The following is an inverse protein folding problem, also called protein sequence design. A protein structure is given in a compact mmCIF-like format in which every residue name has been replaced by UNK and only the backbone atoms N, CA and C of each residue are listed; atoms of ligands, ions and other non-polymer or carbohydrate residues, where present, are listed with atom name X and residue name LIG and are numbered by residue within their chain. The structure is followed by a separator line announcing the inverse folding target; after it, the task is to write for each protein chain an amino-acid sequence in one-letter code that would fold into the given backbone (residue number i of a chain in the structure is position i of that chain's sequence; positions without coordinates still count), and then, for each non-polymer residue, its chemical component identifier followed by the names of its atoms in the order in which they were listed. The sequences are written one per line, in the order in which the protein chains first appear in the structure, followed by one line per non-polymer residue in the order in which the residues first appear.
data_IF_039699657873
#
_entry.id   IF_039699657873
#
_cell.length_a   1.000
_cell.length_b   1.000
_cell.length_c   1.000
_cell.angle_alpha   90.00
_cell.angle_beta   90.00
_cell.angle_gamma   90.00
#
_symmetry.space_group_name_H-M   'P 1'
#
loop_
_entity.id
_entity.type
_entity.pdbx_description
1 polymer ?
#
# COMPACT_ATOMS: atom_id res chain seq x y z
N UNK A 1 22.81 -9.10 18.90
CA UNK A 1 21.31 -9.31 19.14
C UNK A 1 20.79 -8.20 19.06
N UNK A 2 21.38 -7.07 19.33
CA UNK A 2 20.61 -5.80 19.45
C UNK A 2 19.66 -5.56 17.75
N UNK A 3 20.82 -5.77 16.49
CA UNK A 3 20.78 -5.65 15.24
C UNK A 3 19.49 -6.75 14.74
N UNK A 4 19.75 -7.82 15.57
CA UNK A 4 18.69 -8.95 15.03
C UNK A 4 17.67 -8.55 15.35
N UNK A 5 17.47 -8.07 16.82
CA UNK A 5 16.02 -7.59 17.48
C UNK A 5 15.44 -6.42 16.63
N UNK A 6 16.35 -5.21 16.96
CA UNK A 6 15.59 -4.37 15.43
C UNK A 6 15.05 -4.94 14.04
N UNK A 7 15.95 -5.75 13.38
CA UNK A 7 14.94 -6.24 12.33
C UNK A 7 13.82 -7.07 12.66
N UNK A 8 13.90 -7.86 13.67
CA UNK A 8 12.37 -8.06 14.05
C UNK A 8 11.57 -7.45 14.43
N UNK A 9 11.73 -6.05 14.58
CA UNK A 9 10.89 -5.17 15.46
C UNK A 9 10.70 -4.40 13.47
N UNK A 10 11.30 -4.53 13.39
CA UNK A 10 11.38 -3.39 11.66
C UNK A 10 9.66 -4.53 10.73
N UNK A 11 8.90 -5.46 10.87
CA UNK A 11 8.33 -5.79 9.80
C UNK A 11 7.73 -4.64 9.17
N UNK A 12 7.91 -4.93 8.42
CA UNK A 12 6.86 -4.12 7.21
C UNK A 12 5.54 -5.12 6.34
N UNK A 13 4.55 -4.51 6.31
CA UNK A 13 3.65 -4.98 5.58
C UNK A 13 3.03 -4.69 4.05
N UNK A 14 2.74 -5.37 3.33
CA UNK A 14 2.79 -4.92 2.22
C UNK A 14 0.99 -5.41 1.80
N UNK A 15 0.25 -4.86 1.36
CA UNK A 15 -0.86 -4.87 0.78
C UNK A 15 -0.99 -4.99 -0.43
N UNK A 16 -0.26 -6.14 -1.07
CA UNK A 16 -0.04 -5.96 -2.40
C UNK A 16 -0.91 -6.83 -4.06
N UNK A 17 -0.78 -6.11 -5.09
CA UNK A 17 -1.45 -6.57 -5.99
C UNK A 17 -0.39 -6.85 -7.16
N UNK A 18 -0.30 -8.32 -7.55
CA UNK A 18 0.80 -8.74 -8.09
C UNK A 18 0.69 -8.22 -9.46
N UNK A 19 -0.58 -7.98 -10.42
CA UNK A 19 -0.74 -7.28 -11.12
C UNK A 19 -1.06 -6.42 -11.59
N UNK A 20 -0.39 -5.26 -10.58
CA UNK A 20 0.13 -4.03 -10.80
C UNK A 20 1.07 -3.52 -10.59
N UNK A 21 1.71 -2.84 -11.92
CA UNK A 21 3.10 -2.32 -11.79
C UNK A 21 3.88 -1.40 -10.61
N UNK A 22 2.93 -0.71 -10.29
CA UNK A 22 3.45 -0.12 -9.10
C UNK A 22 3.22 -0.70 -8.06
N UNK A 23 2.97 -1.71 -7.72
CA UNK A 23 2.61 -2.70 -6.28
C UNK A 23 4.06 -3.61 -6.40
N UNK A 24 4.04 -4.10 -7.94
CA UNK A 24 5.60 -5.03 -8.02
C UNK A 24 6.36 -4.36 -8.02
N UNK A 25 6.78 -2.84 -7.97
CA UNK A 25 8.24 -2.08 -8.25
C UNK A 25 8.31 -1.84 -6.56
N UNK A 26 7.00 -1.42 -5.75
CA UNK A 26 7.38 -1.06 -4.47
C UNK A 26 7.81 -2.24 -3.68
N UNK A 27 7.48 -3.84 -3.92
CA UNK A 27 7.63 -4.71 -3.49
C UNK A 27 9.15 -4.87 -3.45
N UNK A 28 9.50 -4.42 -4.90
CA UNK A 28 11.22 -5.19 -5.41
C UNK A 28 12.01 -3.75 -4.55
N UNK A 29 11.55 -2.36 -4.60
CA UNK A 29 12.62 -1.68 -3.49
C UNK A 29 12.54 -1.73 -2.30
N UNK A 30 11.39 -2.75 -1.91
CA UNK A 30 11.61 -2.96 -0.07
C UNK A 30 12.34 -4.37 -0.34
N UNK A 31 12.46 -5.16 -1.13
CA UNK A 31 13.79 -6.28 -1.17
C UNK A 31 15.02 -5.71 -1.61
N UNK A 32 15.16 -4.90 -2.29
CA UNK A 32 16.47 -4.34 -2.73
C UNK A 32 16.95 -3.57 -1.40
N UNK A 33 16.40 -3.32 -1.14
CA UNK A 33 17.08 -2.43 0.65
C UNK A 33 17.11 -3.71 1.59
N UNK A 34 17.22 -4.93 1.32
CA UNK A 34 17.77 -6.14 2.58
C UNK A 34 16.31 -7.07 2.92
N UNK A 35 15.03 -6.44 2.80
CA UNK A 35 14.22 -6.89 3.69
C UNK A 35 13.19 -7.63 3.00
N UNK A 36 12.61 -8.40 4.10
CA UNK A 36 11.20 -9.29 3.22
C UNK A 36 10.46 -8.85 4.23
N UNK A 37 9.15 -8.35 3.49
CA UNK A 37 7.98 -7.92 4.03
C UNK A 37 7.09 -9.20 4.00
N UNK A 38 5.91 -9.22 4.64
CA UNK A 38 4.67 -9.79 4.82
C UNK A 38 4.17 -9.51 3.80
N UNK A 39 3.66 -10.38 3.18
CA UNK A 39 2.99 -10.01 2.16
C UNK A 39 1.32 -10.20 1.47
N UNK A 40 0.85 -9.27 1.98
CA UNK A 40 -0.58 -9.37 2.11
C UNK A 40 -1.31 -9.63 0.66
N UNK A 41 -1.68 -10.46 0.01
CA UNK A 41 -2.71 -10.60 -0.88
C UNK A 41 -4.14 -10.21 -0.83
N UNK A 42 -4.67 -8.58 -0.67
CA UNK A 42 -5.92 -8.01 -0.65
C UNK A 42 -7.01 -8.85 -1.22
N UNK A 43 -6.73 -9.01 -2.31
CA UNK A 43 -7.45 -9.39 -3.46
C UNK A 43 -8.20 -10.64 -2.83
N UNK A 44 -7.40 -11.54 -2.18
CA UNK A 44 -7.79 -12.93 -1.52
C UNK A 44 -7.94 -12.82 -0.34
N UNK A 45 -7.55 -12.20 0.42
CA UNK A 45 -7.59 -11.91 1.74
C UNK A 45 -7.13 -10.48 1.92
N UNK A 46 -8.43 -9.91 2.08
CA UNK A 46 -9.06 -8.67 2.60
C UNK A 46 -8.66 -7.99 3.87
N UNK A 47 -8.35 -6.64 4.26
CA UNK A 47 -8.26 -6.24 5.74
C UNK A 47 -9.85 -6.39 6.02
N UNK A 48 -9.79 -6.61 7.41
CA UNK A 48 -10.88 -6.46 7.89
C UNK A 48 -11.51 -4.67 8.01
N UNK A 49 -13.16 -4.74 8.24
CA UNK A 49 -13.25 -3.48 8.25
C UNK A 49 -12.53 -2.61 8.70
N UNK A 50 -12.47 -3.30 10.57
CA UNK A 50 -11.58 -2.52 11.64
C UNK A 50 -10.39 -1.94 10.92
N UNK A 51 -9.67 -2.82 10.41
CA UNK A 51 -8.12 -3.49 10.58
C UNK A 51 -7.85 -1.72 9.28
N UNK A 52 -9.13 -1.70 7.77
CA UNK A 52 -9.23 -0.77 6.89
C UNK A 52 -9.17 1.19 7.56
N UNK A 53 -10.41 1.00 8.81
CA UNK A 53 -10.40 2.38 9.32
C UNK A 53 -8.85 2.79 10.10
N UNK A 54 -8.25 1.72 10.32
CA UNK A 54 -7.00 2.16 11.07
C UNK A 54 -5.78 2.63 9.77
N UNK A 55 -5.79 1.75 8.73
CA UNK A 55 -4.61 2.22 7.98
C UNK A 55 -5.36 3.41 6.88
N UNK A 56 -6.69 3.60 6.87
CA UNK A 56 -7.42 4.81 7.05
C UNK A 56 -6.46 6.69 7.66
N UNK A 57 -6.80 6.10 8.81
CA UNK A 57 -6.30 7.01 9.91
C UNK A 57 -4.96 7.04 9.83
N UNK A 58 -3.82 6.21 9.89
CA UNK A 58 -2.50 6.24 10.09
C UNK A 58 -2.15 6.44 8.12
N UNK A 59 -2.89 6.41 7.01
CA UNK A 59 -2.40 7.44 5.89
C UNK A 59 -3.14 8.66 6.33
N UNK A 60 -3.97 9.15 6.64
CA UNK A 60 -4.07 10.53 6.93
C UNK A 60 -5.15 10.68 5.66
N UNK A 61 -5.71 9.60 5.08
CA UNK A 61 -6.72 9.67 4.16
C UNK A 61 -8.26 9.50 3.99
N UNK A 62 -8.92 9.95 3.34
CA UNK A 62 -10.47 9.93 3.46
C UNK A 62 -10.44 8.59 2.95
N UNK A 63 -11.54 8.18 2.86
CA UNK A 63 -12.31 7.11 1.78
C UNK A 63 -12.08 7.53 0.53
N UNK A 64 -12.84 8.00 0.17
CA UNK A 64 -12.72 8.59 -1.16
C UNK A 64 -11.38 8.43 -1.95
N UNK A 65 -10.21 8.77 -0.71
CA UNK A 65 -9.02 8.87 -1.59
C UNK A 65 -8.11 7.61 -1.55
N UNK A 66 -8.78 6.88 -0.89
CA UNK A 66 -8.52 5.28 -0.99
C UNK A 66 -8.77 4.64 -2.34
N UNK A 67 -10.06 5.32 -2.48
CA UNK A 67 -11.19 4.51 -3.64
C UNK A 67 -10.35 4.65 -4.68
N UNK A 68 -10.50 3.13 -5.99
CA UNK A 68 -10.45 3.20 -6.86
C UNK A 68 -11.21 3.89 -7.84
N UNK A 69 -11.36 4.79 -8.89
CA UNK A 69 -12.09 4.93 -9.77
C UNK A 69 -12.41 4.01 -11.42
N UNK A 70 -11.01 3.70 -11.54
CA UNK A 70 -11.17 2.84 -12.82
C UNK A 70 -11.34 1.67 -12.75
N UNK A 71 -12.01 1.01 -11.96
CA UNK A 71 -12.44 -0.28 -12.16
C UNK A 71 -14.00 -0.48 -11.88
N UNK A 72 -15.00 -1.79 -13.03
CA UNK A 72 -16.11 -1.43 -12.95
C UNK A 72 -17.21 -1.57 -11.63
N UNK A 73 -16.51 -1.92 -10.14
CA UNK A 73 -16.84 -2.02 -9.03
C UNK A 73 -17.48 -0.30 -8.61
N UNK A 74 -16.43 0.76 -8.94
CA UNK A 74 -16.70 2.00 -9.14
C UNK A 74 -18.37 2.38 -9.16
N UNK A 75 -18.43 1.66 -10.77
CA UNK A 75 -19.97 2.31 -11.34
C UNK A 75 -21.03 1.15 -10.88
N UNK A 76 -20.43 0.08 -10.36
CA UNK A 76 -21.75 -0.98 -9.52
C UNK A 76 -22.11 -0.43 -8.12
N UNK A 77 -21.42 0.32 -7.56
CA UNK A 77 -21.58 0.48 -6.46
C UNK A 77 -22.26 1.87 -6.63
N UNK A 78 -22.55 2.84 -7.33
CA UNK A 78 -22.34 4.40 -7.63
C UNK A 78 -21.77 5.28 -6.65
N UNK A 79 -20.61 4.66 -6.67
CA UNK A 79 -19.57 5.17 -5.73
C UNK A 79 -18.94 6.89 -6.28
N UNK A 80 -19.24 7.39 -7.12
CA UNK A 80 -19.07 8.67 -8.24
C UNK A 80 -20.29 9.69 -7.58
N UNK A 81 -21.46 9.43 -6.51
CA UNK A 81 -21.77 10.04 -6.10
C UNK A 81 -21.55 11.26 -5.05
N UNK A 82 -21.96 12.00 -4.96
CA UNK A 82 -21.14 12.94 -3.88
C UNK A 82 -22.19 12.80 -2.77
N UNK A 83 -22.93 12.03 -2.53
CA UNK A 83 -23.89 11.37 -1.47
C UNK A 83 -23.97 10.38 -0.71
N UNK A 84 -22.71 9.51 -1.23
CA UNK A 84 -21.75 8.67 -0.73
C UNK A 84 -21.46 8.87 0.30
N UNK A 85 -21.14 8.00 1.59
CA UNK A 85 -21.01 8.15 3.11
C UNK A 85 -19.20 7.57 2.75
N UNK A 86 -18.47 7.95 3.87
CA UNK A 86 -17.50 7.14 4.10
C UNK A 86 -18.04 5.76 4.68
N UNK A 87 -18.57 5.74 5.56
CA UNK A 87 -19.15 4.13 5.92
C UNK A 87 -19.29 3.24 4.71
N UNK A 88 -20.33 4.07 3.61
CA UNK A 88 -20.50 3.17 2.91
C UNK A 88 -19.24 2.69 1.61
N UNK A 89 -18.24 3.81 1.13
CA UNK A 89 -16.91 3.19 0.58
C UNK A 89 -16.19 2.60 0.98
N UNK A 90 -16.27 2.60 2.51
CA UNK A 90 -15.04 1.65 3.37
C UNK A 90 -16.14 0.08 2.86
N UNK A 91 -17.50 -0.03 3.53
CA UNK A 91 -18.37 -0.93 3.14
C UNK A 91 -17.97 -1.47 1.76
N UNK A 92 -17.95 -0.82 0.79
CA UNK A 92 -17.78 -1.48 -0.85
C UNK A 92 -16.42 -1.81 -1.18
N UNK A 93 -15.25 -1.06 -0.21
CA UNK A 93 -14.19 -1.65 -0.17
C UNK A 93 -13.66 -2.90 0.18
N UNK A 94 -14.68 -3.27 1.16
CA UNK A 94 -14.19 -4.77 1.79
C UNK A 94 -15.22 -5.95 1.25
N UNK A 95 -16.78 -5.18 0.59
CA UNK A 95 -17.14 -6.29 0.15
C UNK A 95 -16.91 -6.42 -1.32
N UNK A 96 -15.97 -5.40 -2.34
CA UNK A 96 -14.81 -5.56 -3.26
C UNK A 96 -13.73 -4.94 -3.27
N UNK A 97 -12.57 -5.79 -2.74
CA UNK A 97 -11.58 -5.53 -2.71
C UNK A 97 -10.50 -4.50 -3.56
N UNK A 98 -10.66 -4.80 -5.07
CA UNK A 98 -10.61 -4.59 -6.21
C UNK A 98 -10.67 -2.87 -6.27
N UNK A 99 -11.55 -2.36 -5.39
CA UNK A 99 -11.79 -1.01 -4.95
C UNK A 99 -10.79 -0.29 -4.48
N UNK A 100 -9.78 -1.03 -3.35
CA UNK A 100 -8.52 -0.24 -2.31
C UNK A 100 -7.43 -0.11 -3.38
N UNK A 101 -7.17 1.40 -3.45
CA UNK A 101 -5.97 1.58 -4.63
C UNK A 101 -4.50 0.97 -3.78
N UNK A 102 -3.53 0.74 -4.55
CA UNK A 102 -2.39 -0.24 -3.96
C UNK A 102 -1.17 0.41 -4.79
N UNK A 103 -0.36 0.00 -4.01
CA UNK A 103 0.19 -0.57 -2.70
C UNK A 103 0.00 0.16 -0.98
N UNK A 104 -0.61 -0.69 -0.59
CA UNK A 104 -0.15 0.41 0.82
C UNK A 104 0.67 -0.60 1.71
N UNK A 105 1.43 0.35 2.22
CA UNK A 105 2.88 -0.01 2.87
C UNK A 105 2.81 0.48 4.34
N UNK A 106 2.96 -0.38 5.34
CA UNK A 106 3.22 -0.31 7.18
C UNK A 106 4.32 -0.58 7.04
N UNK A 107 5.13 0.53 7.85
CA UNK A 107 6.44 0.41 8.61
C UNK A 107 6.27 0.73 10.20
N UNK A 108 7.27 0.94 10.63
CA UNK A 108 7.24 1.34 11.71
C UNK A 108 6.93 2.98 11.96
N UNK A 109 7.37 3.33 10.56
CA UNK A 109 7.29 5.12 10.60
C UNK A 109 5.79 5.40 10.24
N UNK A 110 4.89 4.22 10.28
CA UNK A 110 3.27 4.56 9.69
C UNK A 110 3.12 3.47 8.49
N UNK A 111 1.74 4.39 7.88
CA UNK A 111 1.01 3.39 6.52
C UNK A 111 1.04 4.72 5.64
N UNK A 112 1.24 4.07 4.32
CA UNK A 112 1.42 5.09 3.24
C UNK A 112 0.68 4.10 2.08
N UNK A 113 -0.01 4.68 1.26
CA UNK A 113 -0.10 4.32 -0.19
C UNK A 113 0.82 4.66 -0.77
N UNK A 114 1.84 4.20 -1.57
CA UNK A 114 2.65 3.95 -2.20
C UNK A 114 2.41 4.31 -3.55
N UNK A 115 2.31 5.51 -4.17
CA UNK A 115 1.51 5.68 -5.68
C UNK A 115 1.54 7.24 -5.56
N UNK A 116 3.41 7.18 -5.91
CA UNK A 116 4.15 6.46 -7.13
C UNK A 116 4.83 6.06 -6.04
N UNK A 117 5.43 4.87 -7.03
CA UNK A 117 6.25 3.83 -6.07
C UNK A 117 7.27 4.71 -5.14
N UNK A 118 7.72 5.56 -5.72
CA UNK A 118 8.89 6.25 -4.61
C UNK A 118 8.62 6.88 -3.55
N UNK A 119 7.15 7.23 -3.42
CA UNK A 119 6.48 7.43 -1.74
C UNK A 119 7.26 6.22 -0.64
N UNK A 120 7.16 5.12 -1.18
CA UNK A 120 7.93 4.38 -0.20
C UNK A 120 9.05 4.59 0.44
N UNK A 121 9.84 5.41 -0.20
CA UNK A 121 11.39 5.85 0.57
C UNK A 121 11.05 6.92 1.77
N UNK A 122 9.72 7.26 1.97
CA UNK A 122 9.35 8.46 3.40
C UNK A 122 9.51 7.60 4.41
N UNK A 123 9.18 6.13 4.21
CA UNK A 123 8.29 5.36 5.41
C UNK A 123 9.59 4.17 5.38
N UNK A 124 10.29 4.01 4.87
CA UNK A 124 10.96 2.43 4.62
C UNK A 124 12.22 3.01 6.01
N UNK A 125 11.90 2.44 7.03
CA UNK A 125 13.31 2.49 8.36
C UNK A 125 15.05 2.24 8.22
N UNK A 126 14.95 2.18 6.52
CA UNK A 126 16.35 1.93 6.03
C UNK A 126 16.91 3.13 4.68
N UNK A 127 17.95 3.16 4.82
CA UNK A 127 17.93 4.40 3.35
C UNK A 127 18.54 2.96 2.39
N UNK A 128 18.01 3.16 0.96
CA UNK A 128 18.21 2.59 -0.07
C UNK A 128 19.58 3.22 -0.22
N UNK A 129 20.37 2.01 -0.43
CA UNK A 129 22.52 2.46 -0.66
C UNK A 129 22.12 2.39 -1.75
N UNK A 130 21.91 1.55 -2.70
CA UNK A 130 22.24 1.64 -3.97
C UNK A 130 20.62 1.58 -4.97
N UNK A 131 21.34 2.18 -6.29
CA UNK A 131 19.91 2.58 -7.14
C UNK A 131 18.98 1.10 -7.67
N UNK A 132 17.77 1.64 -7.52
CA UNK A 132 16.82 0.50 -7.95
C UNK A 132 16.35 1.31 -9.60
N UNK A 133 16.32 0.27 -10.31
CA UNK A 133 15.87 0.31 -11.45
C UNK A 133 14.66 -0.39 -11.61
N UNK A 134 13.13 0.37 -12.19
CA UNK A 134 12.34 0.10 -11.93
C UNK A 134 12.10 -0.98 -13.23
N UNK A 135 11.00 -1.31 -13.56
CA UNK A 135 10.27 -2.14 -14.30
C UNK A 135 10.40 -1.64 -15.96
N UNK A 136 10.62 -0.54 -15.87
CA UNK A 136 10.00 0.47 -16.95
C UNK A 136 11.94 0.94 -17.01
N UNK A 137 12.89 0.78 -16.44
CA UNK A 137 13.95 1.10 -16.85
C UNK A 137 14.34 2.76 -16.23
N UNK A 138 13.25 3.28 -15.53
CA UNK A 138 13.74 4.36 -15.07
C UNK A 138 14.45 3.89 -13.61
N UNK A 139 15.67 4.81 -13.41
CA UNK A 139 16.05 4.52 -12.36
C UNK A 139 16.24 5.77 -10.71
N UNK A 140 15.53 4.86 -9.86
CA UNK A 140 15.28 5.55 -8.95
C UNK A 140 16.68 6.01 -7.95
N UNK A 141 17.38 6.81 -7.92
CA UNK A 141 18.99 7.07 -7.01
C UNK A 141 18.64 6.93 -5.94
N UNK A 142 19.79 6.16 -5.48
CA UNK A 142 20.31 6.24 -3.96
C UNK A 142 20.51 7.20 -3.37
N UNK A 143 19.90 7.25 -1.74
CA UNK A 143 19.85 8.45 -0.74
C UNK A 143 20.95 8.21 0.12
#
# INVERSE_FOLDING_TARGET
ALKIERKMMEKIRIYHNPNCGTSRNVLAIIRHCGIEPEIIYYLKTPPSRMELVELLLEMKLSARELLRTDVPAYEKFNLESSSVTDEEMIDAMIQDPILINRPIVVTSKGAKLCRPCEAILTILPVKMEKDFVKEDGQIIQSL
#
